data_IF_274525518805
#
_entry.id   IF_274525518805
#
_cell.length_a   1.000
_cell.length_b   1.000
_cell.length_c   1.000
_cell.angle_alpha   90.00
_cell.angle_beta   90.00
_cell.angle_gamma   90.00
#
_symmetry.space_group_name_H-M   'P 1'
#
loop_
_entity.id
_entity.type
_entity.pdbx_description
1 polymer ?
#
# COMPACT_ATOMS: atom_id res chain seq x y z
N UNK A 1 8.16 -6.57 29.29
CA UNK A 1 8.28 -5.41 28.75
C UNK A 1 6.79 -5.13 28.20
N UNK A 2 6.10 -4.09 28.33
CA UNK A 2 4.92 -3.62 27.91
C UNK A 2 4.95 -2.94 26.28
N UNK A 3 4.28 -3.08 25.36
CA UNK A 3 4.34 -2.10 24.28
C UNK A 3 3.18 -2.16 23.49
N UNK A 4 2.37 -0.65 23.55
CA UNK A 4 1.06 -0.61 23.13
C UNK A 4 2.08 0.25 21.27
N UNK A 5 1.41 -0.68 20.25
CA UNK A 5 1.39 0.01 18.77
C UNK A 5 0.16 0.56 18.39
N UNK A 6 0.18 1.85 17.68
CA UNK A 6 -0.66 2.45 17.32
C UNK A 6 -0.22 2.60 16.19
N UNK A 7 -1.73 2.29 15.08
CA UNK A 7 -1.89 2.64 13.86
C UNK A 7 -1.91 3.90 13.62
N UNK A 8 -1.56 4.59 13.05
CA UNK A 8 -2.15 6.18 13.00
C UNK A 8 -3.24 6.23 11.79
N UNK A 9 -3.31 5.58 10.87
CA UNK A 9 -4.01 5.74 9.04
C UNK A 9 -5.36 6.15 9.96
N UNK A 10 -6.05 6.80 9.38
CA UNK A 10 -7.26 7.64 9.33
C UNK A 10 -7.72 7.54 8.05
N UNK A 11 -6.92 6.98 6.49
CA UNK A 11 -7.72 7.25 5.31
C UNK A 11 -9.03 6.26 5.40
N UNK A 12 -10.27 6.31 5.55
CA UNK A 12 -11.39 5.48 4.89
C UNK A 12 -11.45 5.07 3.65
N UNK A 13 -10.73 5.69 2.51
CA UNK A 13 -10.89 5.49 1.13
C UNK A 13 -10.20 4.79 0.78
N UNK A 14 -10.36 4.03 -0.59
CA UNK A 14 -11.69 3.60 -0.60
C UNK A 14 -12.14 2.11 0.60
N UNK A 15 -11.52 1.83 0.80
CA UNK A 15 -11.93 0.68 2.04
C UNK A 15 -10.69 1.13 3.09
N UNK A 16 -10.97 1.08 4.42
CA UNK A 16 -9.70 1.21 5.49
C UNK A 16 -9.05 -0.07 5.48
N UNK A 17 -7.48 0.06 5.34
CA UNK A 17 -6.81 -0.44 5.00
C UNK A 17 -6.28 -1.22 6.33
N UNK A 18 -6.19 -2.52 6.34
CA UNK A 18 -5.67 -3.60 7.57
C UNK A 18 -3.97 -3.15 7.69
N UNK A 19 -3.98 -2.24 8.94
CA UNK A 19 -2.41 -2.45 9.11
C UNK A 19 -1.36 -3.94 9.36
N UNK A 20 -1.10 -4.51 8.07
CA UNK A 20 -0.53 -5.66 8.14
C UNK A 20 1.22 -5.57 8.59
N UNK A 21 1.94 -4.56 8.37
CA UNK A 21 2.71 -4.38 9.18
C UNK A 21 3.39 -4.39 10.29
N UNK A 22 2.07 -3.18 11.37
CA UNK A 22 2.12 -3.36 12.50
C UNK A 22 1.52 -4.96 13.13
N UNK A 23 0.69 -5.76 12.55
CA UNK A 23 0.41 -7.15 12.77
C UNK A 23 1.74 -8.06 13.12
N UNK A 24 2.35 -7.50 11.77
CA UNK A 24 3.86 -8.55 11.59
C UNK A 24 4.54 -8.21 12.85
N UNK A 25 4.44 -6.45 13.57
CA UNK A 25 5.58 -6.11 14.11
C UNK A 25 5.01 -6.88 15.80
N UNK A 26 3.82 -6.99 15.90
CA UNK A 26 3.41 -7.31 17.31
C UNK A 26 3.41 -9.21 16.98
N UNK A 27 3.64 -9.32 16.03
CA UNK A 27 4.07 -10.80 16.31
C UNK A 27 5.30 -11.25 16.51
N UNK A 28 6.40 -10.61 16.27
CA UNK A 28 7.41 -10.31 16.14
C UNK A 28 7.77 -10.23 17.27
N UNK A 29 7.33 -9.09 18.42
CA UNK A 29 7.04 -8.58 19.38
C UNK A 29 6.98 -9.97 20.93
N UNK A 30 5.64 -10.38 20.25
CA UNK A 30 5.14 -11.73 21.13
C UNK A 30 6.45 -12.76 21.00
N UNK A 31 7.00 -13.33 20.22
CA UNK A 31 8.21 -14.33 19.80
C UNK A 31 9.23 -13.59 20.69
N UNK A 32 9.48 -12.87 21.14
CA UNK A 32 10.23 -12.26 21.69
C UNK A 32 9.90 -11.76 23.56
N UNK A 33 8.73 -12.54 23.79
CA UNK A 33 8.26 -12.35 25.06
C UNK A 33 7.49 -11.31 25.56
N UNK A 34 7.30 -9.95 24.76
CA UNK A 34 6.75 -8.72 24.88
C UNK A 34 5.18 -8.93 24.74
N UNK A 35 4.88 -8.28 26.03
CA UNK A 35 2.85 -8.00 25.90
C UNK A 35 2.72 -6.85 25.23
N UNK A 36 2.09 -7.41 23.91
CA UNK A 36 1.55 -6.11 23.18
C UNK A 36 0.40 -5.97 23.22
N UNK A 37 -0.10 -4.91 22.45
CA UNK A 37 -1.76 -4.68 22.36
C UNK A 37 -1.46 -3.14 21.48
N UNK A 38 -2.77 -4.00 20.26
CA UNK A 38 -3.11 -2.47 19.35
C UNK A 38 -3.66 -1.58 19.30
N UNK A 39 -3.61 -0.51 18.85
CA UNK A 39 -4.36 0.67 18.90
C UNK A 39 -5.35 1.31 17.60
N UNK A 40 -6.02 0.83 17.12
CA UNK A 40 -6.35 1.80 16.07
C UNK A 40 -6.87 2.72 15.96
N UNK A 41 -6.16 3.98 15.62
CA UNK A 41 -6.91 5.45 15.44
C UNK A 41 -7.87 5.62 14.24
N UNK A 42 -7.75 4.58 13.38
CA UNK A 42 -9.11 4.57 12.27
C UNK A 42 -9.93 4.76 13.11
N UNK A 43 -10.68 3.61 14.28
CA UNK A 43 -11.72 3.18 14.60
C UNK A 43 -12.04 3.57 15.73
N UNK A 44 -10.97 4.03 17.06
CA UNK A 44 -10.94 4.58 17.91
C UNK A 44 -10.76 6.12 18.24
N UNK A 45 -10.87 6.49 19.23
CA UNK A 45 -11.19 8.11 19.37
C UNK A 45 -9.66 8.44 20.12
N UNK A 46 -9.49 10.00 20.31
CA UNK A 46 -8.22 10.30 21.27
C UNK A 46 -8.15 10.12 22.43
N UNK A 47 -9.89 10.01 23.24
CA UNK A 47 -10.13 9.96 24.15
C UNK A 47 -9.84 8.25 24.70
N UNK A 48 -9.84 8.08 23.70
CA UNK A 48 -10.42 5.90 24.22
C UNK A 48 -8.48 5.97 24.12
N UNK A 49 -7.46 6.16 22.96
CA UNK A 49 -6.31 6.60 23.22
C UNK A 49 -5.94 6.95 24.36
N UNK A 50 -6.27 7.52 25.28
CA UNK A 50 -5.71 8.32 26.51
C UNK A 50 -5.94 6.86 27.63
N UNK A 51 -7.50 6.53 27.76
CA UNK A 51 -8.03 5.57 28.18
C UNK A 51 -6.77 4.31 28.09
N UNK A 52 -6.55 4.04 27.16
CA UNK A 52 -5.85 2.75 26.75
C UNK A 52 -4.37 2.82 27.57
N UNK A 53 -3.75 4.06 27.14
CA UNK A 53 -2.11 4.19 28.01
C UNK A 53 -2.28 4.00 29.41
N UNK A 54 -3.70 4.98 29.58
CA UNK A 54 -3.32 4.46 31.06
C UNK A 54 -4.05 3.28 31.77
N UNK A 55 -4.62 2.88 31.04
CA UNK A 55 -4.71 1.66 31.19
C UNK A 55 -3.55 -0.24 31.06
N UNK A 56 -3.65 0.54 30.09
CA UNK A 56 -2.57 -0.67 29.66
C UNK A 56 -1.05 -0.66 30.62
N UNK A 57 -0.94 0.98 30.75
CA UNK A 57 0.55 1.05 30.86
C UNK A 57 1.63 0.82 30.64
N UNK A 58 1.76 0.99 29.09
CA UNK A 58 3.06 0.50 28.41
C UNK A 58 4.36 0.70 28.69
N UNK A 59 5.20 0.43 28.45
CA UNK A 59 6.97 0.55 28.95
C UNK A 59 7.15 1.32 27.75
N UNK A 60 6.77 1.46 26.01
CA UNK A 60 7.20 1.71 24.98
C UNK A 60 5.67 1.51 24.34
N UNK A 61 5.78 2.81 23.31
CA UNK A 61 5.00 3.26 22.58
C UNK A 61 5.53 2.91 20.85
N UNK A 62 4.99 1.95 19.77
CA UNK A 62 5.26 2.19 18.80
C UNK A 62 4.60 3.32 18.29
N UNK A 63 4.60 3.99 17.10
CA UNK A 63 3.52 4.98 16.20
C UNK A 63 4.24 4.69 15.08
N UNK A 64 3.36 3.60 14.24
CA UNK A 64 3.20 3.39 13.10
C UNK A 64 2.58 4.51 12.06
N UNK A 65 3.21 5.36 11.03
CA UNK A 65 3.15 5.98 10.35
C UNK A 65 3.30 5.25 8.84
N UNK A 66 1.80 5.08 8.14
CA UNK A 66 1.73 4.28 6.95
C UNK A 66 2.37 5.52 5.83
N UNK A 67 1.63 6.47 5.43
CA UNK A 67 1.77 7.28 4.77
C UNK A 67 1.93 8.64 4.75
N UNK A 68 2.69 9.78 4.15
CA UNK A 68 2.84 11.11 4.60
C UNK A 68 1.45 11.77 3.87
N UNK A 69 1.11 11.26 3.12
CA UNK A 69 -0.39 12.16 2.21
C UNK A 69 -0.73 10.97 1.32
N UNK A 70 -2.13 11.25 0.45
CA UNK A 70 -2.82 10.69 -0.15
C UNK A 70 -2.64 10.59 -1.68
N UNK A 71 -1.33 11.29 -2.31
CA UNK A 71 -0.62 11.21 -2.94
C UNK A 71 -1.84 11.39 -4.34
N UNK A 72 -2.57 12.53 -3.72
CA UNK A 72 -3.73 12.72 -5.05
C UNK A 72 -4.07 14.34 -5.53
N UNK A 73 -3.15 14.71 -6.50
CA UNK A 73 -3.56 15.89 -7.48
C UNK A 73 -4.56 16.16 -7.67
N UNK A 74 -5.25 16.93 -7.74
CA UNK A 74 -4.78 18.39 -7.07
C UNK A 74 -5.48 18.14 -5.45
N UNK A 75 -6.27 16.73 -4.97
CA UNK A 75 -6.97 16.93 -4.00
C UNK A 75 -5.87 16.42 -2.84
N UNK A 76 -4.21 16.66 -2.84
CA UNK A 76 -3.90 16.02 -1.71
C UNK A 76 -3.68 16.44 -0.31
N UNK A 77 -3.90 15.22 0.49
CA UNK A 77 -4.04 15.51 1.81
C UNK A 77 -2.75 15.14 2.67
N UNK A 78 -2.26 16.37 3.32
CA UNK A 78 -0.92 15.63 3.86
C UNK A 78 -1.64 15.82 5.13
N UNK A 79 -0.82 14.33 6.01
CA UNK A 79 -1.13 13.78 7.38
C UNK A 79 -0.79 13.58 8.38
N UNK A 80 0.68 14.32 8.58
CA UNK A 80 1.54 14.73 9.23
C UNK A 80 0.96 15.77 10.95
N UNK A 81 -0.02 16.77 10.42
CA UNK A 81 -1.20 17.78 11.38
C UNK A 81 -1.91 16.95 12.42
N UNK A 82 -2.38 15.70 11.26
CA UNK A 82 -2.99 14.60 12.16
C UNK A 82 -2.24 13.79 13.52
N UNK A 83 -0.93 13.37 12.92
CA UNK A 83 -0.16 12.46 13.61
C UNK A 83 0.27 13.34 14.95
N UNK A 84 0.95 14.48 14.41
CA UNK A 84 0.97 15.64 15.14
C UNK A 84 -0.11 15.54 17.27
N UNK A 85 -1.54 15.82 16.65
CA UNK A 85 -2.28 15.62 17.11
C UNK A 85 -2.41 14.37 17.95
N UNK A 86 -1.97 13.07 17.67
CA UNK A 86 -1.69 11.52 18.46
C UNK A 86 -0.68 11.99 19.19
N UNK A 87 0.10 12.52 19.01
CA UNK A 87 1.88 12.65 19.68
C UNK A 87 1.07 13.74 20.79
N UNK A 88 0.92 14.53 20.87
CA UNK A 88 0.31 15.50 21.88
C UNK A 88 -0.60 14.80 22.67
N UNK A 89 -1.45 14.09 21.95
CA UNK A 89 -2.71 13.47 23.15
C UNK A 89 -1.80 11.99 23.71
N UNK A 90 -1.26 11.55 23.34
CA UNK A 90 -0.45 10.45 23.96
C UNK A 90 0.96 11.42 25.35
N UNK A 91 1.29 12.52 25.12
CA UNK A 91 2.16 13.27 25.99
C UNK A 91 1.25 13.96 27.43
N UNK A 92 0.15 14.36 27.17
CA UNK A 92 -1.09 14.74 28.02
C UNK A 92 -0.86 13.69 28.75
N UNK A 93 -0.87 12.47 28.86
CA UNK A 93 -0.98 11.59 29.71
C UNK A 93 0.09 10.42 30.22
N UNK A 94 1.08 10.81 29.12
CA UNK A 94 1.99 9.82 29.23
C UNK A 94 3.66 10.18 28.72
N UNK A 95 4.77 10.55 29.81
CA UNK A 95 6.07 10.33 29.48
C UNK A 95 6.93 9.15 28.91
N UNK A 96 6.13 7.88 28.75
CA UNK A 96 6.93 6.86 28.00
C UNK A 96 7.46 7.19 26.74
N UNK A 97 8.68 6.93 26.07
CA UNK A 97 9.25 6.69 25.74
C UNK A 97 8.10 6.58 24.05
N UNK A 98 8.00 7.22 23.02
CA UNK A 98 7.66 6.85 21.79
C UNK A 98 8.85 6.60 20.70
N UNK A 99 8.45 5.49 20.09
CA UNK A 99 9.03 4.93 18.72
C UNK A 99 8.53 5.31 17.45
N UNK A 100 8.93 6.35 16.49
CA UNK A 100 8.13 5.87 15.37
C UNK A 100 8.84 4.97 14.14
N UNK A 101 7.98 4.60 13.33
CA UNK A 101 8.02 3.21 12.16
C UNK A 101 7.10 3.77 11.04
N UNK A 102 7.54 2.16 10.40
CA UNK A 102 6.52 2.67 8.84
C UNK A 102 6.76 3.00 7.74
N UNK A 103 6.28 2.78 6.66
CA UNK A 103 6.39 3.64 5.37
C UNK A 103 6.85 5.08 5.28
N UNK A 104 6.49 5.60 5.88
CA UNK A 104 6.29 6.77 5.65
C UNK A 104 7.22 7.76 6.56
N UNK A 105 7.37 6.97 8.02
CA UNK A 105 8.80 7.50 8.40
C UNK A 105 10.03 6.52 7.48
N UNK A 106 9.87 5.64 7.21
CA UNK A 106 11.12 5.54 7.15
C UNK A 106 11.62 6.45 5.30
N UNK A 107 10.52 6.68 4.75
CA UNK A 107 10.88 8.22 3.66
C UNK A 107 11.23 8.94 3.98
N UNK A 108 11.31 9.49 5.19
CA UNK A 108 11.44 10.86 5.72
C UNK A 108 11.42 11.12 7.31
N UNK A 109 12.87 10.32 7.69
CA UNK A 109 12.95 9.92 8.79
C UNK A 109 13.20 10.81 10.21
N UNK A 110 14.22 11.81 9.42
CA UNK A 110 14.87 12.96 10.26
C UNK A 110 13.40 14.05 10.66
N UNK A 111 13.23 14.48 9.09
CA UNK A 111 11.79 15.60 9.21
C UNK A 111 10.69 14.88 10.02
N UNK A 112 10.23 13.88 9.95
CA UNK A 112 9.03 13.60 10.60
C UNK A 112 9.53 13.13 12.27
N UNK A 113 10.87 13.25 12.54
CA UNK A 113 11.09 12.84 14.14
C UNK A 113 10.89 14.62 14.36
N UNK A 114 11.51 15.21 14.08
CA UNK A 114 11.83 16.90 13.79
C UNK A 114 10.27 17.30 14.25
N UNK A 115 9.46 16.47 13.64
CA UNK A 115 8.13 17.31 13.19
C UNK A 115 6.99 17.05 14.83
N UNK A 116 7.65 15.63 14.99
CA UNK A 116 6.66 15.11 15.86
C UNK A 116 7.42 15.33 17.25
N UNK A 117 8.64 15.42 17.45
CA UNK A 117 9.51 14.97 18.92
C UNK A 117 9.63 14.18 18.94
N UNK A 118 9.06 13.17 18.70
CA UNK A 118 9.25 11.76 19.06
C UNK A 118 10.53 11.13 19.96
N UNK A 119 11.07 10.32 20.70
CA UNK A 119 12.35 9.91 21.51
C UNK A 119 12.93 9.27 20.56
N UNK A 120 12.53 8.21 19.37
CA UNK A 120 13.24 7.99 18.63
C UNK A 120 12.65 7.20 17.21
N UNK A 121 12.88 5.98 16.54
CA UNK A 121 12.20 5.94 15.30
C UNK A 121 13.40 4.66 15.03
N UNK A 122 12.40 3.18 13.90
CA UNK A 122 13.20 2.28 13.43
C UNK A 122 12.73 2.80 11.99
N UNK A 123 13.96 2.79 11.31
CA UNK A 123 12.97 2.70 9.30
C UNK A 123 13.64 1.62 8.80
N UNK A 124 12.79 0.97 8.29
CA UNK A 124 13.08 -0.41 7.51
C UNK A 124 12.07 -1.62 8.36
N UNK A 125 12.55 -2.52 8.25
CA UNK A 125 11.94 -3.59 8.67
C UNK A 125 11.43 -3.49 10.33
N UNK A 126 10.21 -3.41 10.37
CA UNK A 126 9.53 -2.77 11.70
C UNK A 126 9.81 -4.14 12.67
N UNK A 127 10.03 -5.10 12.06
CA UNK A 127 9.90 -6.77 13.02
C UNK A 127 11.51 -7.13 14.28
N UNK A 128 12.38 -5.80 14.00
CA UNK A 128 13.35 -5.37 14.10
C UNK A 128 13.21 -4.75 15.48
N UNK A 129 11.95 -4.57 15.52
CA UNK A 129 11.58 -3.43 16.79
C UNK A 129 12.04 -3.70 18.41
N UNK A 130 11.91 -5.15 18.70
CA UNK A 130 12.21 -5.79 19.75
C UNK A 130 13.66 -5.25 20.19
N UNK A 131 14.77 -5.68 18.80
CA UNK A 131 16.40 -5.18 19.28
C UNK A 131 16.73 -4.12 19.19
N UNK A 132 15.97 -3.29 18.58
CA UNK A 132 15.99 -1.60 18.86
C UNK A 132 15.61 -1.44 20.13
N UNK A 133 14.43 -1.71 20.88
CA UNK A 133 13.94 -1.97 22.37
C UNK A 133 15.30 -1.78 23.26
N UNK A 134 15.74 -2.99 23.08
CA UNK A 134 16.50 -3.64 24.16
C UNK A 134 18.08 -3.14 23.51
N UNK A 135 18.59 -2.24 23.00
CA UNK A 135 20.13 -2.02 22.58
C UNK A 135 20.39 -0.43 22.97
N UNK A 136 21.23 -0.03 23.34
CA UNK A 136 21.57 0.67 23.59
C UNK A 136 22.32 1.90 22.71
N UNK A 137 21.39 2.67 22.10
CA UNK A 137 20.98 3.50 20.22
C UNK A 137 21.87 4.52 20.67
N UNK A 138 22.85 4.91 20.72
CA UNK A 138 23.76 6.42 20.38
C UNK A 138 22.58 7.31 19.97
N UNK A 139 22.05 6.66 18.33
CA UNK A 139 21.34 7.82 17.10
C UNK A 139 20.03 7.14 17.65
N UNK A 140 19.19 8.28 17.76
CA UNK A 140 17.59 8.34 17.56
C UNK A 140 16.56 7.83 16.69
N UNK A 141 17.20 7.45 15.62
CA UNK A 141 16.85 7.27 14.55
C UNK A 141 18.15 6.30 13.77
N UNK A 142 17.67 5.08 14.00
CA UNK A 142 18.63 3.89 13.59
C UNK A 142 17.56 2.88 12.28
N UNK A 143 18.54 2.60 11.21
CA UNK A 143 18.30 1.66 10.61
C UNK A 143 17.55 0.44 10.87
N UNK A 144 17.26 -0.40 10.58
CA UNK A 144 16.77 -1.67 10.75
C UNK A 144 17.17 -2.27 9.85
N UNK A 145 17.87 -3.61 10.54
CA UNK A 145 18.03 -5.26 9.62
C UNK A 145 17.22 -5.41 8.86
N UNK A 146 17.48 -5.84 7.57
CA UNK A 146 16.54 -6.83 7.02
C UNK A 146 16.09 -8.48 7.76
N UNK A 147 14.85 -8.28 8.21
CA UNK A 147 14.42 -9.51 8.89
C UNK A 147 14.43 -10.77 8.53
N UNK A 148 14.55 -11.64 9.00
CA UNK A 148 14.41 -12.89 8.26
C UNK A 148 12.93 -13.45 7.80
N UNK A 149 12.82 -13.78 6.31
CA UNK A 149 11.37 -13.65 5.65
C UNK A 149 10.52 -14.82 6.48
N UNK A 150 10.89 -15.77 6.77
CA UNK A 150 10.27 -17.09 7.50
C UNK A 150 9.88 -16.42 8.92
N UNK A 151 10.43 -15.41 9.41
CA UNK A 151 10.14 -15.05 11.07
C UNK A 151 8.79 -14.16 10.87
N UNK A 152 8.31 -13.72 9.86
CA UNK A 152 7.24 -13.06 9.49
C UNK A 152 5.99 -13.43 9.34
N UNK A 153 4.74 -13.23 10.61
CA UNK A 153 3.89 -13.90 10.79
C UNK A 153 3.21 -13.21 11.63
N UNK A 154 1.34 -13.56 11.63
CA UNK A 154 0.45 -12.88 12.11
C UNK A 154 1.08 -13.66 14.21
N UNK A 155 0.43 -12.73 15.00
CA UNK A 155 0.34 -13.25 16.32
C UNK A 155 -0.82 -14.27 16.53
N UNK A 156 -0.78 -15.69 16.96
CA UNK A 156 -1.75 -16.23 17.09
C UNK A 156 -3.39 -15.89 17.42
N UNK A 157 -2.78 -14.81 18.69
CA UNK A 157 -4.01 -14.13 19.45
C UNK A 157 -4.38 -12.81 19.28
N UNK A 158 -4.41 -12.17 17.36
CA UNK A 158 -4.47 -11.40 16.78
C UNK A 158 -5.25 -10.56 17.46
N UNK A 159 -7.05 -11.04 17.57
CA UNK A 159 -8.10 -10.79 18.06
C UNK A 159 -8.24 -10.03 19.54
N UNK A 160 -7.25 -10.74 20.49
CA UNK A 160 -7.40 -10.60 21.80
C UNK A 160 -6.24 -9.10 21.75
N UNK A 161 -5.35 -8.89 21.09
CA UNK A 161 -4.51 -7.96 21.36
C UNK A 161 -4.64 -6.49 20.30
N UNK A 162 -5.34 -7.13 19.73
CA UNK A 162 -6.17 -5.65 18.34
C UNK A 162 -7.48 -6.04 18.63
N UNK A 163 -8.01 -5.04 19.49
CA UNK A 163 -9.53 -5.60 18.89
C UNK A 163 -10.81 -5.06 18.33
N UNK A 164 -10.01 -3.81 17.25
CA UNK A 164 -10.40 -3.83 15.86
C UNK A 164 -10.70 -4.83 14.81
N UNK A 165 -9.59 -6.03 14.97
CA UNK A 165 -9.43 -6.71 14.26
C UNK A 165 -10.56 -7.12 13.15
N UNK A 166 -11.50 -7.91 13.81
CA UNK A 166 -12.96 -7.98 13.18
C UNK A 166 -13.59 -6.69 12.29
N UNK A 167 -13.02 -5.66 12.42
CA UNK A 167 -13.58 -4.36 11.75
C UNK A 167 -13.27 -4.47 10.62
N UNK A 168 -12.43 -5.16 9.85
CA UNK A 168 -11.87 -4.63 8.49
C UNK A 168 -12.17 -6.03 7.77
N UNK A 169 -12.86 -5.67 6.68
CA UNK A 169 -13.51 -6.70 5.61
C UNK A 169 -12.34 -7.74 4.87
N UNK A 170 -11.50 -7.05 4.46
CA UNK A 170 -9.81 -7.48 3.93
C UNK A 170 -8.85 -7.32 4.36
N UNK A 171 -8.20 -8.46 4.95
CA UNK A 171 -6.81 -8.84 5.78
C UNK A 171 -6.04 -8.65 5.00
N UNK A 172 -4.97 -7.85 5.06
CA UNK A 172 -3.16 -8.40 3.96
C UNK A 172 -2.86 -9.25 4.62
N UNK A 173 -1.90 -9.55 3.23
CA UNK A 173 -0.49 -10.69 4.11
C UNK A 173 0.18 -10.68 2.91
N UNK A 174 1.33 -10.59 3.42
CA UNK A 174 2.57 -10.41 2.42
C UNK A 174 3.39 -11.76 2.04
N UNK A 175 3.90 -11.72 0.83
CA UNK A 175 4.72 -12.49 0.26
C UNK A 175 5.64 -12.59 0.31
N UNK A 176 6.24 -11.41 -0.07
CA UNK A 176 7.71 -11.25 -0.36
C UNK A 176 7.87 -9.92 -0.55
N UNK A 177 9.13 -9.14 -0.16
CA UNK A 177 9.48 -7.93 0.33
C UNK A 177 10.48 -7.63 -1.08
N UNK A 178 10.66 -6.26 -1.56
CA UNK A 178 11.57 -6.02 -2.47
C UNK A 178 10.97 -5.94 -3.72
N UNK A 179 11.79 -5.11 -4.58
CA UNK A 179 10.92 -4.92 -6.01
C UNK A 179 12.10 -4.63 -7.07
N UNK A 180 12.56 -5.07 -7.45
CA UNK A 180 14.03 -4.98 -8.92
C UNK A 180 13.77 -4.32 -10.31
N UNK A 181 12.09 -3.81 -10.18
CA UNK A 181 11.74 -2.89 -10.99
C UNK A 181 12.32 -1.44 -11.35
N UNK A 182 12.34 -0.76 -11.91
CA UNK A 182 13.39 0.25 -12.06
C UNK A 182 12.20 1.83 -12.78
N UNK A 183 10.90 1.77 -11.93
CA UNK A 183 9.69 2.89 -12.54
C UNK A 183 10.26 3.95 -11.31
N UNK A 184 10.79 5.27 -12.70
CA UNK A 184 11.18 6.19 -12.28
C UNK A 184 10.57 7.03 -10.64
N UNK A 185 9.61 6.76 -10.54
CA UNK A 185 8.79 7.53 -9.46
C UNK A 185 8.87 6.80 -8.33
N UNK A 186 8.94 5.12 -7.92
CA UNK A 186 8.43 4.52 -6.98
C UNK A 186 9.58 4.38 -5.75
N UNK A 187 8.66 4.13 -4.70
CA UNK A 187 9.45 4.37 -3.29
C UNK A 187 9.73 2.74 -2.87
N UNK A 188 9.16 1.88 -3.51
CA UNK A 188 9.44 0.71 -2.91
C UNK A 188 10.55 -0.21 -3.04
N UNK A 189 11.89 0.03 -3.45
CA UNK A 189 13.07 -0.02 -3.79
C UNK A 189 13.86 0.88 -2.34
N UNK A 190 13.30 1.91 -2.36
CA UNK A 190 13.77 2.55 -1.32
C UNK A 190 13.70 1.57 0.18
N UNK A 191 12.24 1.65 0.66
CA UNK A 191 11.14 1.04 1.82
C UNK A 191 12.20 -0.21 1.64
N UNK A 192 12.12 -1.36 0.38
CA UNK A 192 12.12 -2.45 1.02
C UNK A 192 13.08 -3.46 0.38
N UNK A 193 14.15 -2.71 -0.46
CA UNK A 193 15.36 -2.67 -1.22
C UNK A 193 15.03 -3.35 -2.30
N UNK A 194 15.72 -3.44 -3.51
CA UNK A 194 15.90 -3.70 -4.65
C UNK A 194 15.55 -5.32 -4.57
N UNK A 195 16.28 -6.08 -3.82
CA UNK A 195 16.31 -7.69 -4.19
C UNK A 195 15.31 -8.29 -3.07
N UNK A 196 14.77 -9.07 -3.98
CA UNK A 196 13.47 -9.89 -3.62
C UNK A 196 13.55 -10.48 -2.71
N UNK A 197 12.78 -10.54 -1.66
CA UNK A 197 13.08 -11.18 -0.36
C UNK A 197 11.65 -12.08 -0.09
N UNK A 198 11.34 -13.69 -0.42
CA UNK A 198 10.43 -13.87 0.15
C UNK A 198 10.24 -14.91 0.82
N UNK A 199 9.39 -15.32 1.64
CA UNK A 199 8.59 -15.91 2.70
C UNK A 199 8.25 -17.31 2.04
N UNK A 200 8.76 -18.49 2.60
CA UNK A 200 8.69 -19.78 2.33
C UNK A 200 7.55 -19.91 2.34
N UNK A 201 6.88 -20.61 0.96
CA UNK A 201 5.25 -20.79 0.53
C UNK A 201 4.54 -21.33 1.45
N UNK A 202 4.89 -22.41 1.63
CA UNK A 202 4.56 -23.09 3.43
C UNK A 202 4.23 -22.43 4.41
N UNK A 203 4.60 -21.27 4.82
CA UNK A 203 4.57 -20.19 5.64
C UNK A 203 3.63 -19.10 5.63
N UNK A 204 3.38 -19.04 4.63
CA UNK A 204 2.55 -18.50 3.69
C UNK A 204 0.59 -19.04 3.68
N UNK A 205 1.30 -19.94 3.74
CA UNK A 205 -0.23 -20.84 3.17
C UNK A 205 -0.90 -21.16 4.79
N UNK A 206 0.35 -21.32 5.66
CA UNK A 206 -0.05 -21.60 7.22
C UNK A 206 -0.70 -20.12 7.58
N UNK A 207 -0.37 -19.34 7.11
CA UNK A 207 -1.47 -18.15 7.90
C UNK A 207 -2.49 -17.99 7.21
N UNK A 208 -2.80 -17.85 6.04
CA UNK A 208 -3.95 -18.30 4.93
C UNK A 208 -4.64 -19.46 5.51
N UNK A 209 -4.51 -20.25 6.25
CA UNK A 209 -5.49 -21.32 7.19
C UNK A 209 -5.58 -20.65 8.18
N UNK A 210 -4.72 -20.14 8.88
CA UNK A 210 -4.70 -20.40 10.44
C UNK A 210 -5.95 -18.98 10.25
N UNK A 211 -5.27 -17.78 9.71
CA UNK A 211 -6.43 -16.51 9.67
C UNK A 211 -7.95 -16.75 9.14
N UNK A 212 -8.09 -17.78 8.39
CA UNK A 212 -9.63 -18.12 7.75
C UNK A 212 -10.23 -19.36 8.66
N UNK A 213 -9.70 -20.50 9.25
CA UNK A 213 -9.74 -21.29 10.18
C UNK A 213 -10.18 -20.73 11.82
N UNK A 214 -9.52 -19.98 12.42
CA UNK A 214 -9.45 -19.45 13.58
C UNK A 214 -10.21 -18.24 13.56
N UNK A 215 -10.17 -17.73 13.00
CA UNK A 215 -10.74 -15.74 13.12
C UNK A 215 -11.96 -15.94 11.72
N UNK A 216 -12.32 -16.52 10.46
CA UNK A 216 -13.37 -16.66 10.17
C UNK A 216 -12.97 -15.31 8.54
N UNK A 217 -11.56 -15.65 8.40
CA UNK A 217 -11.21 -14.24 7.25
C UNK A 217 -11.66 -15.08 6.17
N UNK A 218 -12.10 -14.29 5.44
CA UNK A 218 -12.60 -14.70 3.83
C UNK A 218 -12.00 -14.00 2.65
N UNK A 219 -11.65 -13.07 3.04
CA UNK A 219 -11.07 -11.54 1.89
C UNK A 219 -10.00 -11.25 2.35
N UNK A 220 -8.86 -11.52 1.22
CA UNK A 220 -7.51 -11.22 1.71
C UNK A 220 -7.20 -10.49 0.68
N UNK A 221 -5.98 -9.79 0.92
CA UNK A 221 -5.45 -8.79 -0.14
C UNK A 221 -3.50 -8.98 0.13
N UNK A 222 -2.80 -9.68 -1.06
CA UNK A 222 -1.51 -9.98 -1.00
C UNK A 222 -1.13 -8.82 -0.87
N UNK A 223 -0.27 -8.01 -0.37
CA UNK A 223 0.46 -6.92 -0.34
C UNK A 223 1.39 -6.46 -0.59
N UNK A 224 2.19 -7.42 -1.76
CA UNK A 224 2.80 -7.41 -1.70
C UNK A 224 3.28 -6.21 -2.71
N UNK A 225 4.42 -5.18 -3.32
CA UNK A 225 4.92 -4.48 -4.24
C UNK A 225 4.29 -5.18 -5.33
N UNK A 226 4.99 -6.51 -5.94
CA UNK A 226 4.29 -6.86 -6.43
C UNK A 226 4.06 -8.40 -6.74
N UNK A 227 3.12 -8.99 -6.82
CA UNK A 227 3.06 -10.68 -6.10
C UNK A 227 3.73 -11.28 -7.28
N UNK A 228 3.78 -11.15 -8.74
CA UNK A 228 4.23 -11.38 -9.78
C UNK A 228 5.76 -11.01 -9.94
N UNK A 229 6.20 -10.55 -9.01
CA UNK A 229 7.47 -10.21 -9.15
C UNK A 229 8.82 -11.28 -9.63
N UNK A 230 7.96 -12.52 -8.39
CA UNK A 230 8.82 -13.58 -8.92
C UNK A 230 7.40 -14.63 -8.99
N UNK A 231 7.75 -14.90 -10.29
CA UNK A 231 6.81 -15.88 -10.70
C UNK A 231 6.66 -17.49 -9.85
N UNK A 232 7.68 -17.82 -10.17
CA UNK A 232 8.30 -19.34 -9.65
C UNK A 232 7.36 -18.95 -8.21
N UNK A 233 8.16 -18.02 -7.14
CA UNK A 233 7.72 -18.11 -5.78
C UNK A 233 5.97 -17.55 -6.03
N UNK A 234 5.17 -16.99 -6.68
CA UNK A 234 4.21 -16.82 -7.00
C UNK A 234 3.10 -18.05 -7.19
N UNK A 235 3.72 -19.16 -8.36
CA UNK A 235 3.22 -20.29 -8.63
C UNK A 235 2.92 -21.56 -7.75
N UNK A 236 4.40 -21.58 -6.81
CA UNK A 236 4.63 -22.40 -5.41
C UNK A 236 3.64 -22.03 -4.33
N UNK A 237 3.01 -20.65 -4.28
CA UNK A 237 2.18 -20.23 -3.06
C UNK A 237 0.90 -20.78 -3.61
N UNK A 238 0.54 -20.27 -5.09
CA UNK A 238 -0.67 -20.32 -5.76
C UNK A 238 -0.85 -21.94 -5.79
N UNK A 239 -0.13 -22.87 -6.26
CA UNK A 239 -0.81 -24.32 -5.79
C UNK A 239 -0.92 -25.04 -4.82
N UNK A 240 -0.19 -24.37 -3.88
CA UNK A 240 -0.55 -24.56 -2.46
C UNK A 240 -1.67 -24.12 -1.37
N UNK A 241 -2.15 -22.61 -2.19
CA UNK A 241 -3.26 -22.47 -1.71
C UNK A 241 -4.35 -23.31 -2.62
N UNK A 242 -4.34 -23.06 -3.43
CA UNK A 242 -5.64 -24.33 -4.61
C UNK A 242 -5.46 -25.56 -3.44
N UNK A 243 -4.46 -26.01 -2.98
CA UNK A 243 -4.54 -27.62 -2.55
C UNK A 243 -5.11 -27.57 -1.12
N UNK A 244 -4.87 -26.19 -0.33
CA UNK A 244 -5.75 -25.93 0.65
C UNK A 244 -7.08 -26.26 0.57
N UNK A 245 -7.77 -25.42 -0.30
CA UNK A 245 -9.17 -25.62 -1.21
C UNK A 245 -9.77 -24.97 0.14
N UNK A 246 -9.50 -23.44 0.66
CA UNK A 246 -10.01 -22.80 1.46
C UNK A 246 -11.15 -22.17 0.47
N UNK A 247 -12.39 -21.87 1.29
CA UNK A 247 -13.61 -20.95 1.26
C UNK A 247 -13.12 -19.28 1.27
N UNK A 248 -12.12 -18.84 0.42
CA UNK A 248 -11.59 -17.30 0.25
C UNK A 248 -11.35 -16.98 -1.23
N UNK A 249 -11.55 -15.68 -0.71
CA UNK A 249 -11.42 -14.75 -1.87
C UNK A 249 -10.06 -13.65 -1.65
N UNK A 250 -9.22 -13.61 -3.07
CA UNK A 250 -7.94 -12.86 -3.21
C UNK A 250 -7.79 -12.31 -3.73
N UNK A 251 -7.83 -11.02 -3.58
CA UNK A 251 -7.24 -9.64 -4.57
C UNK A 251 -5.44 -9.80 -4.13
N UNK A 252 -4.97 -9.40 -5.64
CA UNK A 252 -3.29 -8.69 -5.41
C UNK A 252 -3.28 -7.65 -6.59
N UNK A 253 -1.53 -7.61 -5.96
CA UNK A 253 -0.98 -5.99 -7.18
C UNK A 253 -0.31 -6.94 -7.86
N UNK A 254 -0.53 -6.71 -9.54
CA UNK A 254 0.35 -7.50 -10.36
C UNK A 254 1.08 -6.50 -11.51
N UNK A 255 2.05 -6.58 -12.24
CA UNK A 255 2.21 -5.74 -13.34
C UNK A 255 1.84 -6.74 -14.57
N UNK A 256 1.25 -6.05 -15.19
CA UNK A 256 1.25 -6.66 -16.80
C UNK A 256 2.64 -7.17 -17.79
N UNK A 257 2.72 -8.57 -16.84
CA UNK A 257 3.74 -9.16 -17.15
C UNK A 257 3.81 -10.57 -16.74
N UNK A 258 3.83 -11.05 -17.83
CA UNK A 258 3.78 -13.23 -17.16
C UNK A 258 3.94 -13.67 -18.02
N UNK A 259 4.76 -14.64 -17.93
CA UNK A 259 5.69 -15.67 -18.65
C UNK A 259 4.65 -16.67 -19.69
N UNK A 260 3.70 -17.07 -18.48
CA UNK A 260 2.53 -18.21 -19.14
C UNK A 260 1.31 -17.28 -18.84
N UNK A 261 0.59 -17.07 -19.68
CA UNK A 261 -1.23 -16.92 -19.55
C UNK A 261 -1.93 -18.04 -18.60
N UNK A 262 -1.48 -19.21 -18.77
CA UNK A 262 -2.44 -19.97 -18.17
C UNK A 262 -2.18 -19.92 -16.63
N UNK A 263 -1.43 -19.08 -16.12
CA UNK A 263 -0.88 -18.79 -14.83
C UNK A 263 -2.56 -18.27 -13.92
N UNK A 264 -3.13 -17.51 -14.76
CA UNK A 264 -4.41 -17.10 -14.18
C UNK A 264 -5.57 -18.53 -13.83
N UNK A 265 -5.69 -19.27 -14.89
CA UNK A 265 -6.48 -20.44 -14.28
C UNK A 265 -5.54 -20.84 -12.91
N UNK A 266 -4.59 -20.64 -12.88
CA UNK A 266 -3.79 -20.62 -11.24
C UNK A 266 -4.40 -20.05 -10.14
N UNK A 267 -4.31 -18.62 -10.36
CA UNK A 267 -4.85 -17.80 -9.49
C UNK A 267 -5.93 -17.71 -9.61
N UNK A 268 -7.31 -18.12 -10.25
CA UNK A 268 -8.61 -18.32 -10.38
C UNK A 268 -8.71 -19.74 -9.40
N UNK A 269 -8.21 -20.39 -9.38
CA UNK A 269 -8.22 -21.95 -8.81
C UNK A 269 -8.08 -21.54 -7.20
N UNK A 270 -6.77 -20.78 -6.74
CA UNK A 270 -5.97 -20.50 -5.57
C UNK A 270 -7.28 -19.42 -5.14
N UNK A 271 -8.33 -19.33 -5.63
CA UNK A 271 -9.43 -18.31 -5.04
C UNK A 271 -9.26 -16.70 -5.47
N UNK A 272 -8.84 -16.58 -6.21
CA UNK A 272 -8.63 -15.34 -6.95
C UNK A 272 -9.49 -14.81 -7.63
N UNK A 273 -10.19 -13.30 -6.75
CA UNK A 273 -11.43 -13.27 -7.59
C UNK A 273 -10.94 -11.36 -8.66
N UNK A 274 -9.88 -10.73 -7.82
CA UNK A 274 -9.68 -9.72 -8.70
C UNK A 274 -8.30 -9.26 -8.38
N UNK A 275 -7.94 -8.40 -9.34
CA UNK A 275 -6.26 -8.68 -9.48
C UNK A 275 -6.45 -6.48 -9.85
N UNK A 276 -5.42 -6.24 -9.24
CA UNK A 276 -5.36 -4.52 -9.72
C UNK A 276 -3.83 -4.57 -10.47
N UNK A 277 -3.72 -3.89 -11.64
CA UNK A 277 -2.63 -3.40 -12.59
C UNK A 277 -1.93 -2.61 -12.19
N UNK A 278 -0.48 -2.26 -12.26
CA UNK A 278 0.25 -1.67 -12.03
C UNK A 278 0.32 -1.00 -13.29
N UNK A 279 -0.20 -0.39 -14.07
CA UNK A 279 -0.37 -0.32 -15.60
C UNK A 279 0.91 1.01 -16.11
N UNK A 280 0.09 2.16 -15.05
CA UNK A 280 0.49 3.65 -15.08
C UNK A 280 0.39 4.39 -17.05
N UNK A 281 0.16 3.42 -17.45
CA UNK A 281 -0.02 4.62 -19.10
C UNK A 281 -0.15 2.95 -20.00
N UNK A 282 -0.51 3.37 -21.21
CA UNK A 282 -0.96 2.86 -22.35
C UNK A 282 -0.16 2.75 -23.84
N UNK A 283 0.35 4.13 -23.31
CA UNK A 283 1.38 4.51 -24.22
C UNK A 283 3.13 4.24 -24.20
N UNK A 284 3.22 3.29 -25.85
CA UNK A 284 4.53 2.44 -25.44
C UNK A 284 5.72 3.74 -25.21
N UNK A 285 5.91 5.07 -25.62
CA UNK A 285 7.09 5.96 -25.11
C UNK A 285 7.08 6.53 -23.68
N UNK A 286 5.42 6.52 -23.74
CA UNK A 286 5.35 6.33 -21.77
C UNK A 286 5.73 5.35 -20.82
N UNK A 287 5.60 4.33 -21.39
CA UNK A 287 5.94 2.96 -20.37
C UNK A 287 7.25 2.77 -20.48
N UNK A 288 8.14 3.47 -21.56
CA UNK A 288 9.42 3.19 -21.54
C UNK A 288 10.19 4.72 -20.88
N UNK A 289 9.34 6.16 -20.52
CA UNK A 289 9.69 6.87 -19.78
C UNK A 289 9.73 6.47 -18.14
N UNK A 290 8.48 5.71 -18.12
CA UNK A 290 8.32 6.02 -16.64
C UNK A 290 9.32 4.34 -16.32
N UNK A 291 9.81 3.81 -16.72
CA UNK A 291 11.17 2.52 -16.89
C UNK A 291 10.16 1.09 -16.49
N UNK A 292 8.75 1.05 -17.26
CA UNK A 292 7.78 0.28 -17.13
C UNK A 292 8.66 -1.04 -17.83
N UNK A 293 9.15 -2.41 -17.15
CA UNK A 293 9.44 -3.65 -17.63
C UNK A 293 8.75 -4.20 -18.75
N UNK A 294 7.16 -3.88 -19.63
CA UNK A 294 6.56 -4.85 -20.37
C UNK A 294 6.06 -3.34 -21.08
N UNK A 295 4.84 -4.23 -22.08
CA UNK A 295 4.44 -3.28 -23.43
C UNK A 295 3.09 -3.21 -23.45
N UNK A 296 2.46 -2.70 -24.40
CA UNK A 296 1.16 -2.26 -24.26
C UNK A 296 0.62 -3.69 -24.83
N UNK A 297 1.43 -4.73 -25.98
CA UNK A 297 0.71 -6.05 -25.83
C UNK A 297 1.28 -7.14 -24.84
N UNK A 298 1.63 -6.71 -23.66
CA UNK A 298 1.52 -7.91 -22.60
C UNK A 298 0.50 -7.24 -21.65
N UNK A 299 0.05 -5.62 -21.64
CA UNK A 299 -1.08 -5.63 -21.73
C UNK A 299 -2.53 -5.74 -21.45
N UNK A 300 -2.73 -6.37 -22.97
CA UNK A 300 -3.77 -7.15 -23.80
C UNK A 300 -3.63 -8.74 -23.37
N UNK A 301 -2.46 -9.19 -23.55
CA UNK A 301 -2.67 -10.50 -22.84
C UNK A 301 -3.06 -10.47 -21.95
N UNK A 302 -2.73 -10.14 -20.60
CA UNK A 302 -3.01 -10.20 -19.34
C UNK A 302 -4.30 -10.09 -19.12
N UNK A 303 -4.97 -8.93 -19.55
CA UNK A 303 -6.36 -8.66 -19.50
C UNK A 303 -7.27 -9.54 -20.27
N UNK A 304 -6.60 -9.83 -21.57
CA UNK A 304 -7.53 -11.07 -22.27
C UNK A 304 -7.65 -12.51 -21.34
N UNK A 305 -6.72 -12.90 -20.32
CA UNK A 305 -6.28 -13.52 -19.72
C UNK A 305 -7.75 -13.54 -18.50
N UNK A 306 -7.18 -12.53 -17.96
CA UNK A 306 -7.95 -12.25 -16.89
C UNK A 306 -9.67 -12.46 -17.19
N UNK A 307 -9.86 -12.29 -18.47
CA UNK A 307 -11.58 -12.28 -19.13
C UNK A 307 -11.65 -13.93 -19.26
N UNK A 308 -10.41 -14.32 -19.66
CA UNK A 308 -11.04 -15.68 -20.26
C UNK A 308 -11.45 -16.59 -18.48
N UNK A 309 -10.68 -16.49 -18.07
CA UNK A 309 -10.86 -17.02 -16.46
C UNK A 309 -11.88 -16.63 -15.60
N UNK A 310 -12.48 -15.43 -16.00
CA UNK A 310 -13.56 -14.67 -15.40
C UNK A 310 -13.40 -14.09 -13.76
N UNK A 311 -12.18 -13.69 -13.91
CA UNK A 311 -11.20 -12.78 -13.23
C UNK A 311 -11.61 -11.28 -13.05
N UNK A 312 -12.06 -10.79 -11.80
CA UNK A 312 -12.19 -9.05 -11.99
C UNK A 312 -10.45 -8.45 -12.35
N UNK A 313 -10.82 -7.10 -13.13
CA UNK A 313 -9.40 -6.09 -13.28
C UNK A 313 -9.51 -4.80 -13.02
N UNK A 314 -8.68 -4.00 -12.57
CA UNK A 314 -8.53 -2.84 -12.61
C UNK A 314 -7.10 -2.49 -13.09
N UNK A 315 -6.97 -1.59 -13.98
CA UNK A 315 -6.04 -0.98 -14.74
C UNK A 315 -5.65 0.21 -13.71
N UNK A 316 -4.50 0.21 -12.64
CA UNK A 316 -4.18 1.54 -12.27
C UNK A 316 -3.20 2.90 -13.34
N UNK A 317 -3.42 3.85 -13.48
CA UNK A 317 -2.93 4.86 -14.54
C UNK A 317 -2.23 5.85 -13.67
N UNK A 318 -1.33 6.33 -14.10
CA UNK A 318 -0.52 7.86 -13.12
C UNK A 318 -0.40 8.81 -14.56
N UNK A 319 -1.22 9.37 -15.11
CA UNK A 319 -0.79 10.81 -16.07
C UNK A 319 -0.17 12.17 -15.77
N UNK A 320 0.84 12.32 -16.47
CA UNK A 320 1.71 13.36 -16.37
C UNK A 320 3.39 13.06 -16.04
N UNK A 321 3.71 12.05 -16.59
CA UNK A 321 4.74 11.47 -16.41
C UNK A 321 5.69 12.63 -17.71
N UNK A 322 7.05 12.14 -17.66
CA UNK A 322 8.11 12.87 -19.08
C UNK A 322 7.75 12.31 -20.11
N UNK A 323 7.52 13.31 -21.16
CA UNK A 323 6.97 13.10 -22.35
C UNK A 323 5.75 12.88 -22.62
N UNK A 324 4.67 13.41 -21.43
CA UNK A 324 3.00 13.20 -21.60
C UNK A 324 2.41 14.08 -22.65
N UNK A 325 1.88 14.05 -23.69
CA UNK A 325 0.81 14.83 -24.58
C UNK A 325 -0.44 14.05 -24.44
N UNK A 326 -0.74 14.82 -25.21
CA UNK A 326 -2.39 14.44 -25.50
C UNK A 326 -2.23 13.39 -26.83
N UNK A 327 -1.62 13.12 -27.58
CA UNK A 327 -1.30 11.73 -28.30
C UNK A 327 -1.16 10.73 -27.17
N UNK A 328 -0.33 10.76 -26.63
CA UNK A 328 0.11 9.88 -25.49
C UNK A 328 -1.27 9.25 -24.33
N UNK A 329 -2.18 10.16 -24.09
CA UNK A 329 -3.30 10.71 -23.11
C UNK A 329 -4.35 9.72 -23.89
N UNK A 330 -4.43 9.85 -25.21
CA UNK A 330 -5.76 9.51 -26.30
C UNK A 330 -4.89 7.50 -26.61
N UNK A 331 -3.94 7.68 -26.59
CA UNK A 331 -3.75 6.06 -26.76
C UNK A 331 -3.75 5.30 -25.48
N UNK A 332 -3.38 5.73 -24.48
CA UNK A 332 -3.62 5.11 -23.06
C UNK A 332 -5.03 5.06 -23.03
N UNK A 333 -6.27 5.97 -23.47
CA UNK A 333 -7.40 6.03 -23.24
C UNK A 333 -7.47 5.30 -24.55
N UNK A 334 -7.41 4.92 -25.01
CA UNK A 334 -7.71 3.47 -26.55
C UNK A 334 -7.53 2.38 -26.03
N UNK A 335 -6.55 2.30 -25.47
CA UNK A 335 -5.90 0.86 -24.60
C UNK A 335 -6.95 0.53 -23.71
N UNK A 336 -6.87 1.62 -22.68
CA UNK A 336 -7.89 0.70 -21.71
C UNK A 336 -9.58 0.67 -22.13
N UNK A 337 -9.77 0.95 -23.43
CA UNK A 337 -11.38 0.91 -24.60
C UNK A 337 -11.37 -0.25 -24.83
N UNK A 338 -10.24 -0.75 -25.54
CA UNK A 338 -9.45 -2.36 -26.02
C UNK A 338 -9.88 -2.94 -25.56
N UNK A 339 -8.89 -3.34 -24.10
CA UNK A 339 -8.83 -4.01 -22.78
C UNK A 339 -9.84 -4.24 -21.80
N UNK A 340 -10.80 -2.86 -22.24
CA UNK A 340 -11.93 -2.50 -21.27
C UNK A 340 -12.30 -3.76 -19.89
N UNK A 341 -11.19 -2.87 -18.64
CA UNK A 341 -10.79 -3.43 -17.49
C UNK A 341 -12.12 -2.76 -16.73
N UNK A 342 -12.92 -4.19 -15.67
CA UNK A 342 -13.82 -3.54 -14.54
C UNK A 342 -14.06 -2.02 -14.25
N UNK A 343 -12.69 -1.45 -13.90
CA UNK A 343 -11.99 -0.15 -12.93
C UNK A 343 -10.93 0.39 -13.90
N UNK A 344 -11.11 1.72 -13.80
CA UNK A 344 -9.36 2.46 -14.38
C UNK A 344 -9.35 3.21 -13.19
N UNK A 345 -8.22 3.34 -12.36
CA UNK A 345 -8.22 4.30 -11.50
C UNK A 345 -6.74 5.17 -11.74
N UNK A 346 -6.81 6.73 -11.92
CA UNK A 346 -6.48 7.27 -13.19
C UNK A 346 -6.15 8.32 -11.80
N UNK A 347 -4.52 8.21 -11.74
CA UNK A 347 -3.81 9.82 -11.06
C UNK A 347 -3.53 10.76 -12.17
N UNK A 348 -3.37 12.12 -11.66
CA UNK A 348 -2.61 12.95 -12.58
C UNK A 348 -1.58 13.96 -11.38
N UNK A 349 -0.32 13.69 -11.88
CA UNK A 349 1.12 14.21 -11.50
C UNK A 349 1.37 13.23 -10.79
N UNK A 350 2.82 13.16 -10.57
CA UNK A 350 3.81 11.85 -10.76
C UNK A 350 4.02 13.13 -9.02
N UNK A 351 3.68 12.14 -7.89
CA UNK A 351 3.96 12.63 -6.56
C UNK A 351 5.92 12.08 -6.54
N UNK A 352 6.56 12.96 -6.12
CA UNK A 352 7.83 13.35 -5.83
C UNK A 352 8.31 12.91 -4.48
N UNK A 353 9.21 11.40 -4.78
CA UNK A 353 9.21 11.02 -3.60
C UNK A 353 10.91 11.21 -3.37
N UNK A 354 11.75 11.21 -2.08
CA UNK A 354 13.00 11.36 -2.18
C UNK A 354 13.54 10.52 -2.74
N UNK A 355 15.12 9.85 -3.25
CA UNK A 355 15.81 9.31 -3.60
C UNK A 355 15.24 8.55 -4.63
N UNK A 356 14.41 9.15 -5.65
CA UNK A 356 13.75 8.32 -6.63
C UNK A 356 14.55 8.97 -7.89
N UNK A 357 14.34 8.44 -9.02
CA UNK A 357 14.41 8.91 -10.19
C UNK A 357 13.95 10.37 -10.50
N UNK A 358 13.13 10.17 -10.45
CA UNK A 358 11.67 11.33 -10.61
C UNK A 358 12.20 12.21 -9.77
N UNK A 359 12.72 12.55 -8.45
CA UNK A 359 13.73 13.87 -7.68
C UNK A 359 14.27 14.25 -8.68
N UNK A 360 15.42 13.50 -9.13
CA UNK A 360 16.75 14.00 -10.47
C UNK A 360 15.86 14.59 -10.97
N UNK A 361 15.06 14.03 -12.05
CA UNK A 361 14.62 14.13 -13.45
C UNK A 361 13.93 16.10 -13.19
N UNK A 362 13.10 16.16 -11.86
CA UNK A 362 12.66 17.16 -11.46
C UNK A 362 13.70 18.62 -10.75
N UNK A 363 14.59 18.19 -10.37
CA UNK A 363 15.73 18.99 -10.49
C UNK A 363 16.45 19.30 -11.68
N UNK A 364 16.72 18.28 -12.18
CA UNK A 364 17.34 18.96 -13.95
C UNK A 364 16.78 19.53 -14.53
N UNK A 365 15.43 19.44 -14.36
CA UNK A 365 13.69 20.54 -15.64
C UNK A 365 13.91 21.68 -14.76
N UNK A 366 14.49 22.04 -13.54
CA UNK A 366 14.24 22.66 -12.36
C UNK A 366 12.83 23.09 -12.10
N UNK A 367 12.32 22.42 -11.99
CA UNK A 367 10.99 22.50 -11.09
C UNK A 367 10.87 22.47 -10.28
N UNK A 368 12.53 21.79 -9.20
CA UNK A 368 12.37 22.07 -7.72
C UNK A 368 13.99 22.34 -7.23
N UNK A 369 14.50 22.89 -6.44
CA UNK A 369 15.44 23.21 -6.35
C UNK A 369 16.30 22.63 -5.19
N UNK A 370 17.82 22.04 -5.10
CA UNK A 370 18.19 21.16 -4.20
C UNK A 370 18.39 21.55 -2.82
N UNK A 371 17.93 20.24 -1.91
CA UNK A 371 17.51 20.63 -0.82
C UNK A 371 16.01 21.49 -0.50
N UNK A 372 15.53 21.52 -1.34
CA UNK A 372 13.74 21.68 -1.17
C UNK A 372 13.35 20.78 -0.19
N UNK A 373 12.43 20.77 0.38
CA UNK A 373 11.51 19.96 1.30
C UNK A 373 10.58 19.05 0.26
N UNK A 374 10.74 17.52 0.34
CA UNK A 374 9.59 16.71 -0.48
C UNK A 374 8.76 16.00 0.57
N UNK A 375 8.82 16.36 1.95
CA UNK A 375 7.73 16.25 2.96
C UNK A 375 5.80 16.29 2.80
N UNK A 376 5.86 17.75 2.56
CA UNK A 376 5.08 18.00 2.12
C UNK A 376 4.61 17.61 0.19
N UNK A 377 3.05 17.72 0.02
CA UNK A 377 3.22 16.88 -1.60
C UNK A 377 3.43 17.61 -2.41
N UNK A 378 4.76 17.28 -3.06
CA UNK A 378 5.39 18.40 -4.35
C UNK A 378 4.72 17.20 -5.67
N UNK A 379 4.41 17.41 -6.78
CA UNK A 379 4.45 16.80 -8.17
C UNK A 379 4.84 17.50 -9.17
N UNK A 380 5.18 16.34 -10.33
CA UNK A 380 5.71 16.57 -11.48
C UNK A 380 4.72 16.46 -12.34
N UNK A 381 4.97 17.42 -13.08
CA UNK A 381 4.26 17.52 -14.29
C UNK A 381 4.77 18.01 -15.88
N UNK A 382 4.69 16.73 -16.85
CA UNK A 382 5.15 17.77 -18.27
C UNK A 382 4.99 18.99 -19.05
N UNK A 383 5.48 19.75 -19.76
CA UNK A 383 5.79 21.20 -20.22
C UNK A 383 4.37 21.64 -20.38
N UNK A 384 3.10 20.66 -21.09
CA UNK A 384 1.52 21.13 -20.91
C UNK A 384 1.13 21.44 -19.72
N UNK A 385 1.89 21.33 -18.12
CA UNK A 385 1.78 21.68 -17.06
C UNK A 385 -0.04 21.44 -16.60
N UNK A 386 0.18 21.51 -15.16
CA UNK A 386 -1.21 20.46 -14.53
C UNK A 386 -2.80 20.68 -14.91
N UNK A 387 -2.99 21.92 -14.94
CA UNK A 387 -4.57 22.46 -15.46
C UNK A 387 -4.71 22.04 -17.04
N UNK A 388 -3.92 21.87 -18.27
CA UNK A 388 -3.79 21.68 -19.38
C UNK A 388 -4.00 19.96 -19.44
N UNK A 389 -3.29 19.53 -18.78
CA UNK A 389 -2.65 18.25 -18.44
C UNK A 389 -4.38 17.55 -18.34
N UNK A 390 -5.31 17.85 -16.67
CA UNK A 390 -6.29 17.59 -16.26
C UNK A 390 -7.14 17.77 -17.23
N UNK A 391 -6.96 18.66 -17.39
CA UNK A 391 -8.51 19.09 -18.62
C UNK A 391 -8.57 17.91 -19.99
N UNK A 392 -7.38 18.13 -20.95
CA UNK A 392 -6.72 17.03 -21.88
C UNK A 392 -7.44 15.52 -21.49
N UNK A 393 -7.04 15.19 -20.11
CA UNK A 393 -7.34 13.77 -19.81
C UNK A 393 -9.27 13.65 -19.01
N UNK A 394 -9.94 14.59 -18.59
CA UNK A 394 -10.65 14.43 -18.18
C UNK A 394 -11.89 14.72 -19.47
N UNK A 395 -11.38 15.83 -20.91
CA UNK A 395 -12.13 15.49 -22.01
C UNK A 395 -11.95 14.43 -22.82
N UNK A 396 -10.91 13.31 -22.80
CA UNK A 396 -10.60 12.19 -23.34
C UNK A 396 -11.42 10.96 -22.50
N UNK A 397 -11.64 11.25 -21.69
CA UNK A 397 -12.65 9.95 -20.96
C UNK A 397 -13.87 10.20 -20.59
N UNK A 398 -14.64 11.57 -21.37
CA UNK A 398 -15.63 11.85 -21.01
C UNK A 398 -16.55 10.59 -21.64
N UNK A 399 -17.86 10.42 -20.63
CA UNK A 399 -18.58 9.58 -20.79
C UNK A 399 -18.45 8.14 -20.09
N UNK A 400 -17.56 7.60 -19.53
CA UNK A 400 -17.03 6.22 -19.32
C UNK A 400 -16.80 6.29 -17.83
N UNK A 401 -18.50 5.66 -18.15
CA UNK A 401 -18.56 5.24 -16.21
C UNK A 401 -17.35 4.55 -15.48
N UNK A 402 -16.25 4.19 -15.89
CA UNK A 402 -15.54 2.91 -15.31
C UNK A 402 -14.12 3.32 -15.02
N UNK A 403 -14.22 4.95 -15.05
CA UNK A 403 -12.83 5.60 -14.73
C UNK A 403 -12.95 6.82 -13.24
N UNK A 404 -12.02 6.79 -12.48
CA UNK A 404 -12.11 6.60 -11.29
C UNK A 404 -10.52 7.73 -10.86
N UNK A 405 -10.98 8.92 -10.98
CA UNK A 405 -10.08 10.03 -9.76
C UNK A 405 -10.24 10.06 -8.65
N UNK A 406 -9.48 9.72 -8.00
CA UNK A 406 -8.97 9.53 -6.24
C UNK A 406 -8.78 11.39 -5.83
N UNK A 407 -9.68 11.67 -4.58
CA UNK A 407 -9.83 12.82 -4.54
C UNK A 407 -10.85 13.50 -5.08
N UNK A 408 -11.27 13.53 -6.21
CA UNK A 408 -12.85 14.30 -6.88
C UNK A 408 -14.20 14.24 -6.10
N UNK A 409 -14.40 15.37 -5.85
CA UNK A 409 -15.65 15.21 -4.90
C UNK A 409 -17.02 14.45 -5.73
N UNK A 410 -16.84 14.28 -6.68
CA UNK A 410 -17.95 12.82 -6.98
C UNK A 410 -17.70 11.49 -6.67
N UNK A 411 -16.27 11.35 -6.27
CA UNK A 411 -15.90 10.33 -5.49
C UNK A 411 -16.36 9.65 -4.00
N UNK A 412 -15.75 10.66 -3.41
CA UNK A 412 -16.18 10.81 -1.79
C UNK A 412 -17.75 11.68 -1.60
N UNK A 413 -17.93 11.76 -2.72
CA UNK A 413 -19.52 12.70 -2.24
C UNK A 413 -20.51 11.62 -2.35
N UNK A 414 -20.08 10.46 -3.68
CA UNK A 414 -21.43 9.00 -3.14
C UNK A 414 -22.12 8.52 -2.26
N UNK A 415 -22.79 8.81 -1.24
CA UNK A 415 -23.70 8.01 -0.38
C UNK A 415 -23.54 6.55 -0.93
N UNK A 416 -23.65 6.29 -2.13
CA UNK A 416 -23.85 5.20 -2.91
C UNK A 416 -22.97 4.72 -2.53
N UNK A 417 -21.69 5.08 -2.45
CA UNK A 417 -20.56 3.85 -2.66
C UNK A 417 -20.60 3.26 -1.16
N UNK A 418 -20.30 3.91 -0.35
CA UNK A 418 -20.62 3.93 1.44
C UNK A 418 -21.58 2.52 1.20
N UNK A 419 -22.98 2.96 1.24
CA UNK A 419 -23.95 2.19 0.78
C UNK A 419 -23.80 0.94 0.39
N UNK A 420 -23.05 0.66 -0.84
CA UNK A 420 -22.48 -0.19 -1.72
C UNK A 420 -21.49 -0.93 -0.86
N UNK A 421 -20.39 -0.44 -0.43
CA UNK A 421 -19.63 -1.07 0.12
C UNK A 421 -20.09 -1.55 1.73
N UNK A 422 -21.16 -1.49 2.38
CA UNK A 422 -21.91 -2.29 3.23
C UNK A 422 -22.97 -3.40 2.53
N UNK A 423 -23.24 -3.77 1.65
CA UNK A 423 -23.95 -4.55 0.67
C UNK A 423 -22.86 -5.64 -0.37
N UNK A 424 -21.70 -5.29 -0.63
CA UNK A 424 -21.14 -5.68 -1.30
C UNK A 424 -19.82 -6.33 -0.50
N UNK A 425 -20.30 -8.11 -0.12
CA UNK A 425 -19.04 -8.40 0.52
C UNK A 425 -17.97 -9.20 -0.29
N UNK A 426 -17.95 -8.99 -1.69
CA UNK A 426 -16.98 -9.95 -2.63
C UNK A 426 -16.03 -9.23 -3.20
N UNK A 427 -14.62 -9.02 -2.42
CA UNK A 427 -13.67 -8.00 -3.35
C UNK A 427 -13.32 -7.13 -3.05
N UNK A 428 -12.33 -6.30 -3.64
CA UNK A 428 -12.21 -4.98 -3.89
C UNK A 428 -13.02 -4.01 -3.57
N UNK A 429 -13.43 -2.56 -3.49
CA UNK A 429 -14.87 -1.78 -3.60
C UNK A 429 -14.58 -1.63 -5.25
N UNK A 430 -13.53 -1.93 -6.25
CA UNK A 430 -14.00 -1.06 -7.47
C UNK A 430 -14.28 -1.91 -8.43
N UNK A 431 -14.83 -3.39 -7.87
CA UNK A 431 -15.89 -4.42 -8.26
C UNK A 431 -16.85 -4.10 -8.31
N UNK A 432 -17.21 -3.12 -7.29
CA UNK A 432 -18.73 -2.66 -7.47
C UNK A 432 -19.23 -1.81 -8.31
N UNK A 433 -18.40 -1.28 -8.88
CA UNK A 433 -18.40 -0.22 -10.10
C UNK A 433 -19.07 -0.83 -11.32
N UNK A 434 -20.77 -0.62 -11.56
CA UNK A 434 -21.19 -1.41 -12.39
C UNK A 434 -20.83 -0.75 -14.20
N UNK A 435 -20.65 -1.26 -14.80
CA UNK A 435 -20.31 -1.02 -16.50
C UNK A 435 -21.09 -0.73 -16.61
#
# INVERSE_FOLDING_TARGET
>A
MRVLLISANREPFPEAVFPTGLAYVAGSLQRAGVTVRIFDARYRSISSLRKEIVSFRPDRIGLSLRNVDNAAYPFSRFYLPSYLTLMQSIRAVSNVPVILGGSAFSLFPEQINAYLKADGGLKGDGEELYDFLCGDHEEKITAAKQCPMEEIGFPDNIDEIFPDFGRYRTIGTQTARGCANRCIYCSYPILEGRRRRTRPPQRVVEEFVSLHRNFGVTNFFIVDSLFNGDECHMISVLEQLAAANLRIRISCYLQPKISDPSIFRLLKKAGCVAVDFGTDSGSSPLLSSLGKPFTTDDIRTVSTACRHEGIDYCHSLIFGGPGETASTIQETVGLMDEVSPRAVIAMTGIRIYPFTEMEQIALKEGMMNPGDSLLEPRFYFPEMGPSLMREEVRNTVAGRNNWFFPGDKNWSASWGYRLLGFFCRKGPLWKTFRK
#
